data_IF_622474315578
#
_entry.id   IF_622474315578
#
_cell.length_a   1.000
_cell.length_b   1.000
_cell.length_c   1.000
_cell.angle_alpha   90.00
_cell.angle_beta   90.00
_cell.angle_gamma   90.00
#
_symmetry.space_group_name_H-M   'P 1'
#
loop_
_entity.id
_entity.type
_entity.pdbx_description
1 polymer ?
#
# COMPACT_ATOMS: atom_id res chain seq x y z
N UNK A 1 -4.85 12.80 30.27
CA UNK A 1 -4.52 12.29 28.94
C UNK A 1 -3.38 11.80 28.98
N UNK A 2 -2.56 11.72 30.44
CA UNK A 2 -1.29 10.59 30.25
C UNK A 2 -1.55 9.31 30.27
N UNK A 3 -2.41 8.84 30.85
CA UNK A 3 -2.07 7.65 31.63
C UNK A 3 -3.13 6.54 31.24
N UNK A 4 -3.52 6.61 30.03
CA UNK A 4 -4.19 5.36 28.76
C UNK A 4 -3.65 5.04 27.61
N UNK A 5 -2.56 5.85 26.82
CA UNK A 5 -1.58 6.09 26.28
C UNK A 5 -0.31 4.54 25.77
N UNK A 6 0.01 3.99 27.54
CA UNK A 6 1.17 3.54 27.84
C UNK A 6 1.28 1.58 27.54
N UNK A 7 -0.50 1.43 27.79
CA UNK A 7 -0.67 -0.24 27.54
C UNK A 7 -0.46 -0.59 25.98
N UNK A 8 -0.89 -0.28 25.24
CA UNK A 8 -0.96 -0.42 23.86
C UNK A 8 0.41 -0.45 23.39
N UNK A 9 1.05 0.49 24.21
CA UNK A 9 2.69 0.67 23.53
C UNK A 9 3.73 0.01 23.25
N UNK A 10 3.81 -1.40 24.49
CA UNK A 10 4.85 -2.31 24.24
C UNK A 10 4.37 -3.76 23.68
N UNK A 11 3.34 -3.81 23.19
CA UNK A 11 2.57 -4.90 22.14
C UNK A 11 3.12 -4.10 20.56
N UNK A 12 2.64 -2.56 20.06
CA UNK A 12 2.94 -2.06 19.40
C UNK A 12 3.75 -1.94 19.06
N UNK A 13 5.18 -1.98 19.81
CA UNK A 13 6.68 -2.01 19.57
C UNK A 13 7.52 -2.84 18.61
N UNK A 14 6.65 -3.76 18.80
CA UNK A 14 7.26 -5.30 18.02
C UNK A 14 6.14 -5.52 16.97
N UNK A 15 5.01 -5.56 16.98
CA UNK A 15 3.54 -5.38 15.70
C UNK A 15 4.30 -4.28 14.61
N UNK A 16 4.03 -3.09 15.19
CA UNK A 16 4.39 -2.13 13.89
C UNK A 16 5.63 -2.60 12.71
N UNK A 17 6.99 -2.75 13.77
CA UNK A 17 7.69 -2.97 12.37
C UNK A 17 7.68 -4.02 11.58
N UNK A 18 6.94 -4.89 12.16
CA UNK A 18 6.76 -6.21 11.56
C UNK A 18 5.68 -6.06 10.58
N UNK A 19 4.31 -5.53 10.95
CA UNK A 19 3.45 -4.80 9.92
C UNK A 19 4.76 -3.95 8.79
N UNK A 20 5.49 -2.83 9.26
CA UNK A 20 5.82 -1.72 8.08
C UNK A 20 6.57 -3.07 7.36
N UNK A 21 7.21 -3.71 7.67
CA UNK A 21 8.51 -4.78 6.83
C UNK A 21 7.71 -5.56 6.14
N UNK A 22 6.23 -6.07 6.41
CA UNK A 22 5.10 -7.02 5.46
C UNK A 22 5.03 -6.24 4.39
N UNK A 23 4.28 -4.75 4.53
CA UNK A 23 3.82 -3.78 3.75
C UNK A 23 4.82 -3.34 2.74
N UNK A 24 5.74 -3.25 3.12
CA UNK A 24 7.10 -2.37 2.32
C UNK A 24 7.69 -3.56 1.29
N UNK A 25 7.56 -4.52 2.20
CA UNK A 25 7.83 -6.00 1.00
C UNK A 25 6.88 -6.14 -0.07
N UNK A 26 5.30 -5.86 0.44
CA UNK A 26 4.73 -6.22 -0.93
C UNK A 26 4.50 -5.07 -1.50
N UNK A 27 4.97 -3.60 -1.41
CA UNK A 27 4.56 -2.57 -2.18
C UNK A 27 6.03 -2.44 -2.79
N UNK A 28 7.00 -2.89 -2.34
CA UNK A 28 8.18 -3.13 -3.61
C UNK A 28 8.26 -4.16 -4.47
N UNK A 29 7.61 -4.76 -4.19
CA UNK A 29 7.54 -6.27 -4.99
C UNK A 29 6.79 -5.84 -5.82
N UNK A 30 5.37 -5.09 -5.81
CA UNK A 30 4.49 -4.53 -6.92
C UNK A 30 4.51 -3.76 -8.01
N UNK A 31 5.52 -2.86 -7.20
CA UNK A 31 6.33 -1.78 -7.63
C UNK A 31 7.27 -2.31 -9.09
N UNK A 32 7.51 -3.20 -8.50
CA UNK A 32 9.07 -3.95 -9.22
C UNK A 32 8.49 -4.63 -11.04
N UNK A 33 7.23 -5.42 -10.64
CA UNK A 33 6.10 -6.09 -11.02
C UNK A 33 5.33 -5.23 -12.20
N UNK A 34 4.81 -4.25 -11.49
CA UNK A 34 4.08 -3.31 -12.04
C UNK A 34 5.06 -2.65 -13.27
N UNK A 35 6.20 -2.46 -12.83
CA UNK A 35 7.18 -1.35 -13.99
C UNK A 35 7.46 -2.46 -14.76
N UNK A 36 7.85 -3.60 -14.57
CA UNK A 36 8.21 -4.80 -15.35
C UNK A 36 6.99 -4.73 -16.69
N UNK A 37 5.69 -4.96 -16.19
CA UNK A 37 4.47 -5.64 -17.36
C UNK A 37 4.52 -4.14 -18.35
N UNK A 38 4.52 -3.17 -17.03
CA UNK A 38 4.88 -1.78 -17.91
C UNK A 38 5.44 -1.34 -19.09
N UNK A 39 6.67 -2.10 -18.89
CA UNK A 39 7.88 -1.91 -19.72
C UNK A 39 7.73 -3.14 -21.58
N UNK A 40 6.64 -4.23 -20.70
CA UNK A 40 6.42 -5.54 -21.88
C UNK A 40 5.53 -5.25 -22.40
N UNK A 41 4.52 -4.42 -22.10
CA UNK A 41 2.92 -3.95 -22.74
C UNK A 41 3.12 -2.78 -23.44
N UNK A 42 3.93 -2.07 -23.06
CA UNK A 42 4.22 -0.64 -23.73
C UNK A 42 4.92 -0.29 -24.58
N UNK A 43 5.09 -0.13 -26.28
CA UNK A 43 5.73 0.29 -26.82
C UNK A 43 6.50 1.88 -25.94
N UNK A 44 7.84 1.89 -26.44
CA UNK A 44 8.58 2.45 -25.99
C UNK A 44 8.49 4.22 -26.20
N UNK A 45 7.78 4.22 -27.37
CA UNK A 45 7.10 5.68 -27.83
C UNK A 45 5.93 5.98 -26.80
N UNK A 46 5.49 5.53 -26.38
CA UNK A 46 4.02 6.11 -25.60
C UNK A 46 4.54 5.37 -24.15
N UNK A 47 5.44 4.99 -23.62
CA UNK A 47 5.97 4.49 -21.54
C UNK A 47 5.89 5.86 -20.86
N UNK A 48 6.34 7.70 -21.28
CA UNK A 48 6.89 8.53 -21.23
C UNK A 48 5.08 8.78 -20.80
N UNK A 49 4.08 8.70 -21.62
CA UNK A 49 2.55 9.45 -21.34
C UNK A 49 2.32 8.37 -20.27
N UNK A 50 2.08 7.16 -20.07
CA UNK A 50 1.63 6.36 -19.56
C UNK A 50 1.52 6.58 -18.17
N UNK A 51 3.08 6.65 -17.80
CA UNK A 51 3.86 7.10 -16.60
C UNK A 51 3.18 8.60 -16.30
N UNK A 52 3.44 9.34 -17.15
CA UNK A 52 2.84 10.48 -16.86
C UNK A 52 1.52 10.22 -16.44
N UNK A 53 0.48 9.52 -16.75
CA UNK A 53 -0.73 10.16 -16.23
C UNK A 53 -1.02 9.36 -15.30
N UNK A 54 -0.12 8.16 -14.63
CA UNK A 54 0.10 7.14 -13.40
C UNK A 54 0.11 8.37 -12.54
N UNK A 55 1.07 9.42 -12.68
CA UNK A 55 2.18 10.30 -12.08
C UNK A 55 0.76 10.88 -11.49
N UNK A 56 0.72 11.75 -12.02
CA UNK A 56 -0.66 12.79 -12.50
C UNK A 56 -2.02 12.32 -11.17
N UNK A 57 -2.19 11.24 -11.74
CA UNK A 57 -3.73 10.45 -10.57
C UNK A 57 -2.90 9.85 -9.21
N UNK A 58 -1.51 9.77 -8.67
CA UNK A 58 -0.91 9.23 -7.78
C UNK A 58 -1.54 11.04 -6.89
N UNK A 59 -0.60 12.04 -7.48
CA UNK A 59 -0.45 13.28 -6.97
C UNK A 59 -1.97 13.96 -6.63
N UNK A 60 -2.85 13.61 -7.29
CA UNK A 60 -4.18 14.02 -7.22
C UNK A 60 -4.92 13.44 -6.23
N UNK A 61 -4.81 11.84 -5.86
CA UNK A 61 -5.03 10.90 -4.82
C UNK A 61 -4.57 11.13 -3.62
N UNK A 62 -2.86 11.69 -3.66
CA UNK A 62 -2.47 12.10 -2.09
C UNK A 62 -3.00 12.54 -1.09
N UNK A 63 -3.39 13.73 -1.83
CA UNK A 63 -4.16 14.96 -0.66
C UNK A 63 -5.29 14.16 -0.34
N UNK A 64 -6.16 13.00 -1.21
CA UNK A 64 -7.23 12.51 -0.80
C UNK A 64 -7.47 11.83 0.17
N UNK A 65 -5.93 10.92 -0.03
CA UNK A 65 -5.91 10.25 1.22
C UNK A 65 -5.03 10.29 2.45
N UNK A 66 -4.70 11.92 2.50
CA UNK A 66 -4.15 12.25 3.92
C UNK A 66 -5.54 12.82 4.26
N UNK A 67 -6.21 13.24 4.21
CA UNK A 67 -7.38 13.79 4.66
C UNK A 67 -8.41 12.90 5.16
N UNK A 68 -8.95 11.60 4.28
CA UNK A 68 -9.31 11.15 4.82
C UNK A 68 -8.73 10.05 6.04
N UNK A 69 -7.12 9.69 5.96
CA UNK A 69 -6.09 9.16 6.61
C UNK A 69 -6.62 9.46 8.33
N UNK A 70 -6.36 11.60 8.10
CA UNK A 70 -6.15 11.98 8.89
C UNK A 70 -7.52 12.46 10.13
N UNK A 71 -8.78 12.26 9.04
CA UNK A 71 -9.18 11.87 9.90
C UNK A 71 -10.23 11.09 10.53
N UNK A 72 -9.74 9.85 9.53
CA UNK A 72 -10.04 8.36 10.20
C UNK A 72 -9.48 8.52 11.28
N UNK A 73 -7.76 8.63 11.43
CA UNK A 73 -7.23 8.41 12.44
C UNK A 73 -7.66 9.51 14.26
N UNK A 74 -8.13 11.05 13.52
CA UNK A 74 -8.96 11.39 14.68
C UNK A 74 -9.72 10.87 15.46
N UNK A 75 -10.85 10.31 14.34
CA UNK A 75 -12.02 9.56 15.59
C UNK A 75 -11.81 8.17 15.81
N UNK A 76 -11.01 7.17 15.17
CA UNK A 76 -11.23 5.81 15.46
C UNK A 76 -9.82 5.50 16.31
N UNK A 77 -8.69 6.22 16.53
CA UNK A 77 -7.75 6.00 16.51
C UNK A 77 -6.37 5.49 16.05
N UNK A 78 -5.11 6.10 15.79
CA UNK A 78 -4.47 5.72 14.96
C UNK A 78 -3.73 3.84 14.85
N UNK A 79 -4.20 3.32 16.38
CA UNK A 79 -3.57 1.66 16.43
C UNK A 79 -4.74 1.09 15.06
N UNK A 80 -5.93 1.58 14.95
CA UNK A 80 -7.17 0.68 15.08
C UNK A 80 -7.23 1.18 12.81
N UNK A 81 -6.56 2.48 12.52
CA UNK A 81 -6.78 3.06 11.26
C UNK A 81 -5.15 2.15 10.76
N UNK A 82 -4.56 2.00 11.46
CA UNK A 82 -2.94 1.44 11.02
C UNK A 82 -3.60 -0.12 10.79
N UNK A 83 -3.89 -0.87 11.38
CA UNK A 83 -4.53 -2.32 11.29
C UNK A 83 -5.37 -2.41 10.45
N UNK A 84 -6.46 -1.74 10.01
CA UNK A 84 -7.22 -1.85 8.79
C UNK A 84 -6.41 -1.42 7.64
N UNK A 85 -5.88 0.13 7.32
CA UNK A 85 -5.09 0.09 6.23
C UNK A 85 -4.10 -0.82 5.71
N UNK A 86 -3.23 -1.13 6.84
CA UNK A 86 -2.14 -2.06 6.77
C UNK A 86 -3.08 -3.60 6.31
N UNK A 87 -3.91 -4.19 6.74
CA UNK A 87 -4.65 -5.19 6.34
C UNK A 87 -4.90 -5.27 5.20
N UNK A 88 -5.67 -4.27 4.66
CA UNK A 88 -6.60 -3.99 3.10
C UNK A 88 -5.43 -3.57 2.03
N UNK A 89 -4.50 -3.50 2.51
CA UNK A 89 -3.07 -3.57 2.01
C UNK A 89 -2.70 -5.00 1.28
N UNK A 90 -2.33 -5.82 2.78
CA UNK A 90 -2.04 -7.10 2.77
C UNK A 90 -2.75 -7.50 1.72
N UNK A 91 -4.50 -7.18 2.40
CA UNK A 91 -5.34 -8.63 0.88
C UNK A 91 -5.15 -8.02 -0.29
N UNK A 92 -5.25 -6.62 -0.66
CA UNK A 92 -5.17 -6.29 -1.92
C UNK A 92 -3.50 -7.00 -2.57
N UNK A 93 -2.51 -6.89 -2.02
CA UNK A 93 -1.37 -7.39 -2.06
C UNK A 93 -1.59 -9.09 -2.36
N UNK A 94 -2.46 -9.72 -1.40
CA UNK A 94 -2.36 -11.03 -1.48
C UNK A 94 -3.19 -11.74 -2.59
N UNK A 95 -4.64 -10.94 -3.30
CA UNK A 95 -5.37 -10.61 -4.03
C UNK A 95 -4.84 -10.72 -5.40
N UNK A 96 -3.88 -10.14 -5.70
CA UNK A 96 -3.42 -9.39 -6.84
C UNK A 96 -2.03 -10.44 -6.99
N UNK A 97 -1.12 -10.86 -6.27
CA UNK A 97 -0.38 -11.70 -5.77
C UNK A 97 -0.53 -13.46 -6.22
N UNK A 98 -2.10 -14.12 -6.10
CA UNK A 98 -3.09 -14.61 -6.38
C UNK A 98 -3.46 -14.71 -7.76
N UNK A 99 -4.04 -13.45 -8.42
CA UNK A 99 -3.94 -13.29 -9.80
C UNK A 99 -2.92 -13.38 -10.87
N UNK A 100 -1.32 -13.21 -10.68
CA UNK A 100 -0.16 -12.62 -10.88
C UNK A 100 -0.16 -14.70 -10.77
N UNK A 101 -0.09 -15.35 -9.85
CA UNK A 101 0.21 -16.42 -9.56
C UNK A 101 -0.79 -17.52 -10.66
N UNK A 102 -1.77 -16.89 -11.22
CA UNK A 102 -2.86 -17.12 -12.08
C UNK A 102 -2.98 -17.36 -13.69
N UNK A 103 -1.92 -16.27 -14.07
CA UNK A 103 -1.55 -15.71 -15.23
C UNK A 103 -0.26 -16.15 -15.66
N UNK A 104 0.82 -16.67 -14.52
CA UNK A 104 1.74 -17.14 -14.99
C UNK A 104 1.52 -18.75 -15.00
N UNK A 105 0.39 -19.46 -14.61
CA UNK A 105 -0.03 -20.56 -14.55
C UNK A 105 -1.07 -20.95 -16.27
N UNK A 106 -1.62 -19.79 -16.65
CA UNK A 106 -1.95 -20.19 -18.07
C UNK A 106 -1.49 -19.78 -19.80
N UNK A 107 -0.07 -19.42 -19.35
CA UNK A 107 1.05 -18.86 -20.50
C UNK A 107 1.86 -20.61 -20.00
#
# INVERSE_FOLDING_TARGET
MLSLGLIPAALALWLVPLASILIGFGLTFFNTVYFTILQEQVPGDKLGRVISLDTIGSLGLAPLGQVLGGTLSDRVGAATVFLLFGTLGLGIAFIRCSCERFERRSK
#
